data_IF_123979697634
#
_entry.id   IF_123979697634
#
_cell.length_a   1.000
_cell.length_b   1.000
_cell.length_c   1.000
_cell.angle_alpha   90.00
_cell.angle_beta   90.00
_cell.angle_gamma   90.00
#
_symmetry.space_group_name_H-M   'P 1'
#
loop_
_entity.id
_entity.type
_entity.pdbx_description
1 polymer ?
#
# COMPACT_ATOMS: atom_id res chain seq x y z
N UNK A 1 -26.26 -44.37 -14.20
CA UNK A 1 -25.88 -43.24 -13.37
C UNK A 1 -26.59 -42.19 -14.24
N UNK A 2 -28.04 -41.91 -13.06
CA UNK A 2 -29.20 -41.28 -13.50
C UNK A 2 -28.42 -39.92 -14.61
N UNK A 3 -29.29 -39.31 -14.97
CA UNK A 3 -29.01 -38.11 -15.95
C UNK A 3 -29.32 -37.16 -15.53
N UNK A 4 -30.35 -37.06 -14.08
CA UNK A 4 -30.55 -35.96 -13.60
C UNK A 4 -29.48 -35.67 -12.46
N UNK A 5 -28.93 -36.36 -12.15
CA UNK A 5 -27.99 -36.64 -10.90
C UNK A 5 -26.30 -35.70 -11.64
N UNK A 6 -26.50 -35.90 -13.16
CA UNK A 6 -25.26 -35.67 -14.16
C UNK A 6 -25.54 -33.84 -13.75
N UNK A 7 -26.74 -34.03 -14.16
CA UNK A 7 -27.37 -31.98 -14.36
C UNK A 7 -26.92 -31.31 -13.11
N UNK A 8 -27.37 -32.08 -11.73
CA UNK A 8 -27.30 -31.28 -10.76
C UNK A 8 -25.52 -30.97 -10.03
N UNK A 9 -24.91 -31.77 -10.77
CA UNK A 9 -23.36 -31.94 -10.36
C UNK A 9 -22.73 -30.93 -11.11
N UNK A 10 -23.02 -30.92 -12.36
CA UNK A 10 -22.84 -29.39 -13.53
C UNK A 10 -23.06 -27.94 -12.82
N UNK A 11 -24.27 -28.03 -12.41
CA UNK A 11 -24.91 -26.89 -11.95
C UNK A 11 -23.78 -26.39 -10.77
N UNK A 12 -23.78 -27.61 -9.91
CA UNK A 12 -22.76 -26.94 -8.85
C UNK A 12 -21.35 -26.84 -8.98
N UNK A 13 -20.71 -27.34 -9.73
CA UNK A 13 -19.84 -27.33 -10.26
C UNK A 13 -19.17 -25.11 -11.38
N UNK A 14 -20.57 -25.37 -11.62
CA UNK A 14 -20.74 -23.63 -12.32
C UNK A 14 -20.66 -22.56 -11.30
N UNK A 15 -21.31 -23.14 -10.53
CA UNK A 15 -21.55 -22.24 -8.69
C UNK A 15 -19.81 -21.87 -8.27
N UNK A 16 -19.65 -23.10 -8.07
CA UNK A 16 -17.82 -22.93 -7.62
C UNK A 16 -17.19 -22.36 -8.52
N UNK A 17 -17.18 -21.88 -9.86
CA UNK A 17 -16.57 -21.68 -10.67
C UNK A 17 -16.98 -20.08 -10.51
N UNK A 18 -18.00 -19.52 -10.23
CA UNK A 18 -18.65 -17.98 -10.01
C UNK A 18 -18.22 -17.54 -8.91
N UNK A 19 -17.62 -18.74 -7.67
CA UNK A 19 -17.71 -17.23 -6.26
C UNK A 19 -16.16 -17.58 -6.29
N UNK A 20 -15.48 -18.11 -7.24
CA UNK A 20 -13.75 -17.87 -6.91
C UNK A 20 -13.22 -16.90 -7.54
N UNK A 21 -13.85 -15.82 -8.19
CA UNK A 21 -13.11 -14.42 -8.53
C UNK A 21 -12.98 -13.43 -7.78
N UNK A 22 -12.39 -13.94 -6.51
CA UNK A 22 -12.72 -12.67 -5.11
C UNK A 22 -11.03 -12.25 -5.33
N UNK A 23 -10.41 -11.47 -7.11
CA UNK A 23 -8.89 -11.40 -6.94
C UNK A 23 -8.58 -10.38 -5.90
N UNK A 24 -7.42 -10.26 -5.47
CA UNK A 24 -6.32 -9.18 -4.63
C UNK A 24 -6.39 -7.97 -5.69
N UNK A 25 -7.45 -7.20 -5.71
CA UNK A 25 -6.73 -6.40 -6.17
C UNK A 25 -6.36 -5.04 -5.56
N UNK A 26 -4.90 -5.37 -5.65
CA UNK A 26 -3.54 -4.58 -5.11
C UNK A 26 -3.22 -3.26 -5.92
N UNK A 27 -3.62 -2.01 -5.55
CA UNK A 27 -3.10 -0.93 -5.90
C UNK A 27 -1.22 -0.69 -5.85
N UNK A 28 -0.91 -0.23 -6.51
CA UNK A 28 0.70 0.17 -6.94
C UNK A 28 0.97 1.66 -6.96
N UNK A 29 1.35 2.21 -6.79
CA UNK A 29 1.95 3.84 -6.68
C UNK A 29 3.50 3.98 -6.15
N UNK A 30 4.16 4.45 -7.10
CA UNK A 30 5.39 4.76 -7.44
C UNK A 30 5.84 5.99 -7.14
N UNK A 31 6.88 6.30 -5.80
CA UNK A 31 7.39 7.47 -5.68
C UNK A 31 8.79 7.91 -5.86
N UNK A 32 8.56 9.07 -6.23
CA UNK A 32 10.20 9.60 -7.19
C UNK A 32 10.46 10.75 -5.76
N UNK A 33 11.46 10.82 -5.86
CA UNK A 33 11.93 12.20 -5.00
C UNK A 33 12.02 13.53 -5.47
N UNK A 34 12.08 13.39 -6.69
CA UNK A 34 11.81 14.70 -7.55
C UNK A 34 10.86 15.01 -8.16
N UNK A 35 9.46 14.59 -7.45
CA UNK A 35 8.73 14.46 -8.36
C UNK A 35 7.20 14.86 -7.15
N UNK A 36 6.48 15.37 -7.63
CA UNK A 36 5.24 15.81 -6.72
C UNK A 36 4.74 14.96 -5.87
N UNK A 37 4.82 13.74 -6.36
CA UNK A 37 4.67 12.27 -5.29
C UNK A 37 5.16 12.32 -3.80
N UNK A 38 6.34 12.31 -4.28
CA UNK A 38 7.32 12.92 -2.64
C UNK A 38 6.71 13.46 -2.03
N UNK A 39 6.41 15.01 -2.56
CA UNK A 39 6.08 15.96 -1.52
C UNK A 39 4.70 16.27 -0.77
N UNK A 40 3.93 15.28 -1.93
CA UNK A 40 2.20 14.88 -1.52
C UNK A 40 2.24 13.69 -1.12
N UNK A 41 2.79 13.16 -0.43
CA UNK A 41 2.76 11.54 0.24
C UNK A 41 1.46 11.40 0.76
N UNK A 42 1.20 12.04 1.88
CA UNK A 42 0.02 11.68 2.91
C UNK A 42 -1.02 11.61 1.77
N UNK A 43 -1.07 13.00 0.55
CA UNK A 43 -2.63 12.69 -0.23
C UNK A 43 -2.33 11.66 -0.96
N UNK A 44 -1.37 11.59 -1.55
CA UNK A 44 -1.23 10.81 -2.43
C UNK A 44 -1.60 9.52 -1.93
N UNK A 45 -0.98 9.12 -0.52
CA UNK A 45 -1.17 7.42 -0.05
C UNK A 45 -3.04 7.33 0.05
N UNK A 46 -3.39 8.83 0.42
CA UNK A 46 -5.27 8.74 1.16
C UNK A 46 -6.12 8.79 0.21
N UNK A 47 -5.78 8.99 -1.06
CA UNK A 47 -6.31 9.19 -2.47
C UNK A 47 -6.42 7.63 -3.15
N UNK A 48 -5.16 7.15 -2.50
CA UNK A 48 -5.54 5.50 -3.30
C UNK A 48 -5.24 3.92 -2.25
N UNK A 49 -5.99 4.14 -1.17
CA UNK A 49 -6.88 3.33 -0.50
C UNK A 49 -7.90 2.59 -0.82
N UNK A 50 -8.17 3.04 -2.00
CA UNK A 50 -9.87 2.50 -2.30
C UNK A 50 -9.75 0.50 -2.36
N UNK A 51 -8.46 0.38 -3.26
CA UNK A 51 -8.14 -0.96 -3.21
C UNK A 51 -7.67 -2.24 -1.71
N UNK A 52 -8.22 -3.26 -2.02
CA UNK A 52 -8.03 -4.10 -0.40
C UNK A 52 -6.47 -4.36 0.22
N UNK A 53 -4.99 -3.60 -1.20
CA UNK A 53 -4.14 -3.25 -0.48
C UNK A 53 -3.58 -2.38 -1.71
N UNK A 54 -2.29 -1.91 -1.19
CA UNK A 54 -1.87 -0.51 -1.47
C UNK A 54 0.09 -0.72 -1.20
N UNK A 55 0.30 -0.76 -2.29
CA UNK A 55 1.75 -1.05 -2.52
C UNK A 55 2.41 0.48 -2.55
N UNK A 56 2.75 1.03 -1.76
CA UNK A 56 3.65 2.13 -2.03
C UNK A 56 5.19 1.67 -2.54
N UNK A 57 5.69 2.22 -3.51
CA UNK A 57 7.23 1.62 -4.26
C UNK A 57 7.86 3.24 -4.13
N UNK A 58 9.25 3.01 -3.42
CA UNK A 58 10.16 3.97 -3.61
C UNK A 58 11.17 3.82 -4.39
N UNK A 59 11.22 4.21 -5.52
CA UNK A 59 12.00 3.87 -7.07
C UNK A 59 13.24 4.51 -6.48
N UNK A 60 13.38 5.38 -6.08
CA UNK A 60 15.17 6.06 -5.46
C UNK A 60 15.97 5.75 -4.49
N UNK A 61 16.94 5.64 -4.68
CA UNK A 61 18.18 5.21 -3.95
C UNK A 61 17.96 6.55 -2.59
N UNK A 62 17.86 7.63 -3.27
CA UNK A 62 18.12 8.59 -2.09
C UNK A 62 16.24 9.35 -1.81
N UNK A 63 15.71 9.95 -0.94
CA UNK A 63 14.70 11.22 -0.56
C UNK A 63 15.25 12.32 0.67
N UNK A 64 15.44 12.90 0.07
CA UNK A 64 15.95 14.38 1.17
C UNK A 64 14.75 14.19 1.71
N UNK A 65 14.32 14.32 3.04
CA UNK A 65 12.73 14.14 3.79
C UNK A 65 13.18 15.81 4.13
N UNK A 66 13.90 16.58 3.69
CA UNK A 66 13.88 17.92 3.74
C UNK A 66 12.62 18.75 2.85
N UNK A 67 12.36 18.15 1.89
CA UNK A 67 11.38 18.81 0.82
C UNK A 67 9.73 18.66 1.27
N UNK A 68 9.84 17.98 2.17
CA UNK A 68 8.49 17.66 2.53
C UNK A 68 8.16 19.00 3.51
N UNK A 69 7.44 19.87 3.48
CA UNK A 69 7.22 21.00 4.18
C UNK A 69 6.66 21.02 5.30
N UNK A 70 6.23 19.95 5.66
CA UNK A 70 5.44 19.50 6.70
C UNK A 70 6.41 18.71 8.07
N UNK A 71 6.25 18.98 9.04
CA UNK A 71 7.45 18.83 10.61
C UNK A 71 6.99 17.20 10.97
N UNK A 72 5.53 16.74 10.49
CA UNK A 72 5.28 15.41 11.11
C UNK A 72 4.57 14.70 9.86
N UNK A 73 4.68 13.72 8.97
CA UNK A 73 3.82 13.19 8.13
C UNK A 73 3.22 11.98 8.86
N UNK A 74 1.52 12.73 8.78
CA UNK A 74 0.64 11.40 9.61
C UNK A 74 -0.16 10.66 8.37
N UNK A 75 0.03 9.62 8.59
CA UNK A 75 -0.64 8.80 7.24
C UNK A 75 -1.48 8.05 8.31
N UNK A 76 -2.61 8.19 7.55
CA UNK A 76 -3.74 7.42 8.11
C UNK A 76 -4.09 6.19 7.11
N UNK A 77 -4.43 4.80 7.48
CA UNK A 77 -4.09 3.92 7.05
C UNK A 77 -5.68 3.14 6.84
N UNK A 78 -6.12 2.94 6.29
CA UNK A 78 -7.38 2.22 6.03
C UNK A 78 -7.43 0.98 5.38
N UNK A 79 -6.36 0.60 4.51
CA UNK A 79 -5.76 -0.21 3.70
C UNK A 79 -4.81 -1.14 4.59
N UNK A 80 -4.60 -1.90 3.59
CA UNK A 80 -3.37 -3.05 3.72
C UNK A 80 -1.90 -1.97 2.89
N UNK A 81 -1.49 -1.90 3.81
CA UNK A 81 0.11 -1.09 2.79
C UNK A 81 0.90 -1.55 2.89
N UNK A 82 1.72 -1.66 2.19
CA UNK A 82 3.10 -1.89 1.83
C UNK A 82 4.17 -0.98 1.56
N UNK A 83 5.39 -0.74 2.01
CA UNK A 83 6.46 -0.10 1.68
C UNK A 83 7.51 -1.05 1.04
N UNK A 84 7.79 -0.58 -0.40
CA UNK A 84 8.98 -1.17 -0.58
C UNK A 84 9.95 -0.26 -0.99
N UNK A 85 11.19 -0.22 -0.58
CA UNK A 85 12.25 0.35 -1.20
C UNK A 85 13.14 -0.39 -2.84
N UNK A 86 13.76 1.03 -3.21
CA UNK A 86 14.75 0.29 -4.37
C UNK A 86 15.90 -1.21 -3.86
N UNK A 87 15.47 -1.63 -4.49
CA UNK A 87 16.72 -2.85 -4.43
C UNK A 87 17.98 -2.69 -4.41
N UNK A 88 18.57 -1.92 -4.61
CA UNK A 88 19.80 -1.35 -3.80
C UNK A 88 20.22 -1.11 -2.69
N UNK A 89 18.68 -0.51 -1.61
CA UNK A 89 18.43 0.21 -0.52
C UNK A 89 17.58 1.51 -1.21
N UNK A 90 16.89 1.98 -0.25
CA UNK A 90 16.28 3.22 -0.60
C UNK A 90 17.25 4.21 0.77
N UNK A 91 17.16 5.14 1.19
CA UNK A 91 17.81 5.97 2.30
C UNK A 91 16.35 7.34 2.35
N UNK A 92 16.18 7.40 3.65
CA UNK A 92 15.57 8.61 3.77
C UNK A 92 15.75 9.63 4.32
N UNK A 93 16.63 10.77 3.80
CA UNK A 93 17.80 11.43 4.96
C UNK A 93 16.85 12.52 5.67
N UNK A 94 16.84 12.58 6.42
CA UNK A 94 16.20 13.29 8.24
C UNK A 94 17.51 14.38 8.13
N UNK A 95 18.41 14.88 7.64
CA UNK A 95 19.22 16.06 8.31
C UNK A 95 18.75 17.12 7.94
N UNK A 96 17.84 17.50 8.39
CA UNK A 96 17.54 19.38 8.19
C UNK A 96 17.98 19.53 9.91
N UNK A 97 19.07 20.66 9.43
CA UNK A 97 19.86 21.16 10.98
C UNK A 97 18.62 22.38 11.51
N UNK A 98 17.71 22.47 10.60
CA UNK A 98 16.81 23.56 11.59
C UNK A 98 15.28 23.34 11.08
N UNK A 99 14.94 22.42 11.36
CA UNK A 99 13.47 21.88 11.62
C UNK A 99 13.50 20.22 12.24
N UNK A 100 13.37 20.39 13.39
CA UNK A 100 13.63 19.11 14.46
C UNK A 100 13.26 18.13 14.09
N UNK A 101 13.64 17.42 14.77
CA UNK A 101 13.44 15.36 14.30
C UNK A 101 11.99 15.53 13.68
N UNK A 102 12.33 15.33 12.12
CA UNK A 102 10.87 14.71 11.09
C UNK A 102 10.57 13.62 11.69
N UNK A 103 9.07 13.28 11.69
CA UNK A 103 9.01 11.50 12.16
C UNK A 103 7.74 11.56 11.24
N UNK A 104 7.83 10.43 10.98
CA UNK A 104 6.61 9.70 9.99
C UNK A 104 5.79 8.80 11.31
N UNK A 105 4.69 9.14 11.17
CA UNK A 105 3.59 8.30 11.92
C UNK A 105 2.69 7.66 11.25
N UNK A 106 2.04 6.57 11.16
CA UNK A 106 1.22 5.69 10.63
C UNK A 106 0.59 5.64 11.68
N UNK A 107 -0.89 5.78 11.43
CA UNK A 107 -2.11 6.08 12.07
C UNK A 107 -3.23 5.06 11.66
N UNK A 108 -2.80 4.15 12.22
CA UNK A 108 -4.16 2.61 11.65
C UNK A 108 -5.59 2.76 12.73
N UNK A 109 -6.58 2.44 11.64
CA UNK A 109 -7.80 1.97 12.32
C UNK A 109 -7.48 1.02 13.32
N UNK A 110 -8.60 0.94 14.47
CA UNK A 110 -8.46 0.22 15.31
C UNK A 110 -8.32 -1.51 15.05
N UNK A 111 -9.13 -1.89 13.79
CA UNK A 111 -8.93 -3.15 13.62
C UNK A 111 -7.81 -3.98 12.82
N UNK A 112 -6.76 -3.30 12.78
CA UNK A 112 -5.60 -3.89 12.02
C UNK A 112 -3.89 -3.95 13.04
N UNK A 113 -3.54 -5.47 12.29
CA UNK A 113 -2.33 -5.71 12.80
C UNK A 113 -1.28 -5.50 11.96
N UNK A 114 0.16 -4.75 12.69
CA UNK A 114 1.12 -4.32 11.69
C UNK A 114 2.19 -5.41 11.89
N UNK A 115 2.77 -5.47 10.89
CA UNK A 115 3.81 -6.52 10.91
C UNK A 115 5.53 -5.98 10.32
N UNK A 116 6.27 -6.17 10.58
CA UNK A 116 7.38 -5.69 10.58
C UNK A 116 7.93 -7.32 9.76
N UNK A 117 8.04 -7.38 8.34
CA UNK A 117 8.88 -8.62 7.92
C UNK A 117 10.13 -8.27 8.16
N UNK A 118 10.62 -9.77 8.62
CA UNK A 118 11.75 -9.80 8.77
C UNK A 118 12.93 -11.00 7.76
#
# INVERSE_FOLDING_TARGET
MNIIFKQICLFFFYILLFTGTNGVQSKVIYIKHNDTSFKNLPDLILRNQNDKELIVNFVDEYYDMSEIEEYAILISVATNITLVGNKNGTMFDYSTPRKGNKRWFFQFSNDKVYRIPT
#
